data_IF_079749501389
#
_entry.id   IF_079749501389
#
_cell.length_a   1.000
_cell.length_b   1.000
_cell.length_c   1.000
_cell.angle_alpha   90.00
_cell.angle_beta   90.00
_cell.angle_gamma   90.00
#
_symmetry.space_group_name_H-M   'P 1'
#
loop_
_entity.id
_entity.type
_entity.pdbx_description
1 polymer ?
#
# COMPACT_ATOMS: atom_id res chain seq x y z
N UNK A 1 8.27 -10.85 14.84
CA UNK A 1 9.28 -10.04 13.79
C UNK A 1 8.37 -9.25 12.89
N UNK A 2 8.33 -8.31 12.66
CA UNK A 2 7.94 -7.18 12.04
C UNK A 2 7.92 -7.51 10.50
N UNK A 3 6.88 -7.55 9.31
CA UNK A 3 7.06 -7.41 8.18
C UNK A 3 7.86 -6.70 7.28
N UNK A 4 7.62 -5.27 7.77
CA UNK A 4 8.51 -4.23 7.59
C UNK A 4 9.95 -4.41 7.29
N UNK A 5 10.75 -5.25 9.05
CA UNK A 5 12.02 -4.99 9.44
C UNK A 5 11.88 -6.92 8.45
N UNK A 6 11.74 -7.68 7.72
CA UNK A 6 11.76 -8.91 7.34
C UNK A 6 12.10 -8.26 5.41
N UNK A 7 11.61 -7.47 4.74
CA UNK A 7 11.61 -7.07 3.86
C UNK A 7 13.06 -6.14 3.41
N UNK A 8 12.95 -5.42 4.85
CA UNK A 8 14.54 -4.61 4.76
C UNK A 8 15.86 -5.18 4.83
N UNK A 9 15.40 -6.65 5.50
CA UNK A 9 16.89 -6.98 5.50
C UNK A 9 16.79 -8.31 4.21
N UNK A 10 15.60 -8.34 3.65
CA UNK A 10 15.78 -9.09 1.99
C UNK A 10 16.55 -7.62 0.96
N UNK A 11 15.62 -6.99 0.77
CA UNK A 11 16.94 -6.08 0.25
C UNK A 11 18.55 -5.75 0.57
N UNK A 12 18.93 -5.77 1.79
CA UNK A 12 19.88 -5.28 2.18
C UNK A 12 20.92 -6.79 1.55
N UNK A 13 20.25 -8.15 1.82
CA UNK A 13 20.98 -9.36 1.00
C UNK A 13 20.95 -9.52 -0.46
N UNK A 14 20.01 -8.46 -1.07
CA UNK A 14 20.18 -7.98 -2.62
C UNK A 14 21.32 -6.96 -2.90
N UNK A 15 21.36 -6.13 -2.17
CA UNK A 15 22.21 -5.55 -2.32
C UNK A 15 24.08 -5.95 -1.72
N UNK A 16 24.06 -6.38 -1.43
CA UNK A 16 25.41 -7.29 -0.92
C UNK A 16 25.67 -8.39 -2.22
N UNK A 17 24.43 -9.11 -2.81
CA UNK A 17 24.23 -9.76 -4.21
C UNK A 17 25.24 -9.21 -5.02
N UNK A 18 25.07 -7.66 -5.06
CA UNK A 18 24.99 -6.93 -6.19
C UNK A 18 26.29 -5.99 -6.28
N UNK A 19 26.92 -6.97 -5.34
CA UNK A 19 28.32 -6.22 -5.17
C UNK A 19 28.82 -7.32 -5.51
N UNK A 20 28.31 -8.47 -4.70
CA UNK A 20 29.43 -9.61 -5.40
C UNK A 20 29.72 -10.05 -6.14
N UNK A 21 28.15 -9.75 -7.12
CA UNK A 21 28.04 -10.34 -8.61
C UNK A 21 27.73 -9.15 -9.80
N UNK A 22 28.99 -8.16 -9.52
CA UNK A 22 28.93 -6.77 -11.18
C UNK A 22 28.01 -7.39 -12.01
N UNK A 23 27.97 -8.53 -12.49
CA UNK A 23 27.37 -8.93 -14.07
C UNK A 23 26.12 -8.54 -14.09
N UNK A 24 24.96 -9.18 -12.48
CA UNK A 24 23.81 -8.87 -12.78
C UNK A 24 23.72 -8.02 -11.69
N UNK A 25 24.51 -6.90 -11.37
CA UNK A 25 24.55 -6.23 -10.82
C UNK A 25 23.06 -4.68 -10.81
N UNK A 26 22.55 -4.65 -11.79
CA UNK A 26 21.09 -3.72 -12.15
C UNK A 26 19.95 -4.66 -11.53
N UNK A 27 20.05 -6.03 -12.00
CA UNK A 27 19.30 -7.13 -11.77
C UNK A 27 18.82 -7.35 -10.18
N UNK A 28 19.74 -7.79 -9.38
CA UNK A 28 19.87 -7.34 -8.08
C UNK A 28 19.45 -5.87 -7.25
N UNK A 29 19.81 -4.90 -7.90
CA UNK A 29 19.68 -3.68 -7.74
C UNK A 29 17.82 -3.47 -7.84
N UNK A 30 17.23 -4.10 -8.84
CA UNK A 30 16.04 -3.90 -9.09
C UNK A 30 14.80 -5.01 -8.21
N UNK A 31 15.54 -6.11 -7.85
CA UNK A 31 15.01 -6.92 -6.98
C UNK A 31 14.53 -6.18 -5.12
N UNK A 32 16.12 -5.22 -5.58
CA UNK A 32 16.44 -4.86 -3.89
C UNK A 32 15.15 -3.42 -3.70
N UNK A 33 14.71 -2.85 -4.67
CA UNK A 33 13.96 -2.38 -4.79
C UNK A 33 12.76 -2.34 -4.58
N UNK A 34 11.95 -3.28 -5.28
CA UNK A 34 10.54 -4.52 -5.19
C UNK A 34 10.75 -4.55 -3.99
N UNK A 35 11.44 -4.93 -2.86
CA UNK A 35 11.50 -4.98 -1.63
C UNK A 35 11.24 -4.01 -0.53
N UNK A 36 12.08 -2.91 -1.10
CA UNK A 36 11.70 -1.22 -0.39
C UNK A 36 10.54 -1.18 -0.27
N UNK A 37 9.94 -1.10 -1.91
CA UNK A 37 8.36 -1.01 -1.74
C UNK A 37 7.51 -1.70 -1.03
N UNK A 38 7.47 -2.53 -1.45
CA UNK A 38 7.24 -3.81 0.27
C UNK A 38 6.66 -3.47 1.17
N UNK A 39 7.95 -2.86 1.89
CA UNK A 39 8.31 -2.33 2.81
C UNK A 39 7.94 -1.35 3.60
N UNK A 40 7.85 -0.20 2.44
CA UNK A 40 7.01 1.14 2.69
C UNK A 40 5.60 0.89 2.69
N UNK A 41 4.82 0.01 1.89
CA UNK A 41 3.28 -0.10 1.18
C UNK A 41 3.07 -0.79 3.25
N UNK A 42 4.14 -2.27 3.70
CA UNK A 42 3.88 -2.58 4.73
C UNK A 42 3.53 -1.48 5.96
N UNK A 43 4.42 -0.50 5.72
CA UNK A 43 4.90 0.46 7.19
C UNK A 43 3.26 1.68 6.83
N UNK A 44 2.84 1.55 5.62
CA UNK A 44 1.66 2.62 5.06
C UNK A 44 0.04 1.54 5.64
N UNK A 45 0.34 0.31 5.78
CA UNK A 45 -0.93 -0.57 5.88
C UNK A 45 -0.89 -0.47 7.78
N UNK A 46 0.56 -0.12 8.50
CA UNK A 46 0.55 -0.24 9.65
C UNK A 46 0.40 1.81 10.40
N UNK A 47 0.83 2.59 9.82
CA UNK A 47 0.27 3.75 10.00
C UNK A 47 -0.87 3.59 9.79
N UNK A 48 -1.72 3.04 8.98
CA UNK A 48 -3.55 3.76 8.75
C UNK A 48 -3.88 2.89 9.97
N UNK A 49 -3.49 1.47 10.18
CA UNK A 49 -4.08 1.02 11.56
C UNK A 49 -3.94 1.38 13.00
N UNK A 50 -2.54 1.99 13.03
CA UNK A 50 -2.34 3.02 14.34
C UNK A 50 -3.50 4.31 14.32
N UNK A 51 -3.50 5.07 12.70
CA UNK A 51 -4.86 6.24 12.94
C UNK A 51 -5.79 5.83 12.58
N UNK A 52 -6.49 4.49 12.90
CA UNK A 52 -7.60 3.94 13.05
C UNK A 52 -7.99 3.54 14.28
N UNK A 53 -7.05 3.75 15.25
CA UNK A 53 -6.86 3.27 16.76
C UNK A 53 -7.54 4.64 17.61
N UNK A 54 -6.94 5.77 17.06
CA UNK A 54 -6.64 6.72 17.69
C UNK A 54 -7.88 8.13 17.11
N UNK A 55 -8.65 7.95 16.54
CA UNK A 55 -9.27 9.02 16.27
C UNK A 55 -10.45 8.49 14.85
N UNK A 56 -11.77 7.97 15.63
CA UNK A 56 -12.56 8.41 13.97
C UNK A 56 -12.74 7.55 12.67
N UNK A 57 -13.90 6.86 12.88
CA UNK A 57 -13.76 6.03 11.26
C UNK A 57 -14.40 7.22 9.92
N UNK A 58 -13.23 7.57 9.25
CA UNK A 58 -13.29 8.59 7.68
C UNK A 58 -13.11 7.31 6.90
N UNK A 59 -13.30 6.66 6.84
CA UNK A 59 -12.97 5.63 5.32
C UNK A 59 -14.42 4.75 5.32
N UNK A 60 -15.18 5.32 5.35
CA UNK A 60 -16.96 5.25 4.98
C UNK A 60 -17.64 6.59 3.95
N UNK A 61 -17.33 7.60 3.36
CA UNK A 61 -17.60 7.85 2.40
C UNK A 61 -17.34 8.22 0.82
N UNK A 62 -16.62 7.52 0.23
CA UNK A 62 -16.10 7.45 -0.80
C UNK A 62 -16.73 6.36 -1.67
N UNK A 63 -16.63 5.06 -0.87
CA UNK A 63 -17.60 4.15 -1.19
C UNK A 63 -19.20 3.93 -1.68
N UNK A 64 -19.82 4.70 -0.68
CA UNK A 64 -21.42 4.73 -0.58
C UNK A 64 -21.93 5.62 -1.79
N UNK A 65 -20.82 6.52 -2.11
CA UNK A 65 -21.28 7.60 -3.32
C UNK A 65 -21.29 6.98 -5.26
N UNK A 66 -20.34 6.04 -4.97
CA UNK A 66 -20.34 5.07 -6.44
C UNK A 66 -21.91 3.79 -6.58
N UNK A 67 -22.55 3.55 -5.88
CA UNK A 67 -23.83 3.07 -5.56
C UNK A 67 -24.79 3.84 -6.08
N UNK A 68 -24.50 4.78 -5.47
CA UNK A 68 -25.80 6.26 -5.51
C UNK A 68 -26.03 6.55 -6.76
N UNK A 69 -24.84 5.95 -8.03
CA UNK A 69 -25.37 6.64 -8.92
C UNK A 69 -26.36 5.66 -9.82
N UNK A 70 -26.66 4.59 -9.86
CA UNK A 70 -28.14 4.05 -10.35
C UNK A 70 -29.27 4.64 -10.20
N UNK A 71 -29.00 6.17 -10.67
CA UNK A 71 -30.63 6.77 -11.17
C UNK A 71 -31.55 5.65 -11.92
N UNK A 72 -32.66 6.17 -11.33
CA UNK A 72 -33.85 6.80 -12.84
C UNK A 72 -34.51 7.35 -11.32
N UNK A 73 -34.04 8.72 -12.38
CA UNK A 73 -34.71 10.42 -13.05
C UNK A 73 -36.27 10.22 -11.58
N UNK A 74 -35.92 10.73 -10.40
CA UNK A 74 -37.13 11.31 -9.77
C UNK A 74 -37.86 12.88 -10.62
N UNK A 75 -38.59 13.97 -10.11
CA UNK A 75 -39.71 13.49 -9.61
C UNK A 75 -41.35 13.99 -10.48
N UNK A 76 -41.80 14.29 -9.59
CA UNK A 76 -43.04 15.17 -9.30
C UNK A 76 -44.14 14.92 -8.94
N UNK A 77 -44.92 15.04 -7.80
CA UNK A 77 -45.43 16.14 -7.02
C UNK A 77 -47.21 15.90 -7.33
N UNK A 78 -48.12 15.29 -6.47
CA UNK A 78 -49.37 15.68 -6.63
C UNK A 78 -50.03 16.37 -6.10
N UNK A 79 -51.26 16.77 -6.66
CA UNK A 79 -52.08 18.20 -6.69
C UNK A 79 -54.03 17.55 -7.11
#
# INVERSE_FOLDING_TARGET
MDRRTACLNQADAFREKAIADPAHHDEWIDEAIKWLERAMEASRRVAVTIDAKDGWPVQDAAQEAAADAALPQRPERGG
#
